data_IF_321676042329
#
_entry.id   IF_321676042329
#
_cell.length_a   1.000
_cell.length_b   1.000
_cell.length_c   1.000
_cell.angle_alpha   90.00
_cell.angle_beta   90.00
_cell.angle_gamma   90.00
#
_symmetry.space_group_name_H-M   'P 1'
#
loop_
_entity.id
_entity.type
_entity.pdbx_description
1 polymer ?
#
# COMPACT_ATOMS: atom_id res chain seq x y z
N UNK A 1 18.49 -14.33 14.60
CA UNK A 1 18.53 -13.12 15.15
C UNK A 1 17.87 -12.03 14.60
N UNK A 2 18.24 -11.17 15.36
CA UNK A 2 17.51 -9.01 15.12
C UNK A 2 18.13 -8.97 13.70
N UNK A 3 16.92 -8.46 13.18
CA UNK A 3 17.55 -8.32 11.54
C UNK A 3 16.52 -7.60 11.04
N UNK A 4 16.72 -7.59 9.34
CA UNK A 4 15.15 -7.14 8.14
C UNK A 4 15.13 -7.43 7.25
N UNK A 5 13.31 -7.90 6.64
CA UNK A 5 13.38 -8.89 5.87
C UNK A 5 12.48 -7.92 4.80
N UNK A 6 12.39 -8.25 3.64
CA UNK A 6 11.33 -7.46 2.79
C UNK A 6 11.44 -8.44 1.29
N UNK A 7 10.29 -7.93 1.50
CA UNK A 7 9.33 -8.63 -0.21
C UNK A 7 8.88 -6.91 -1.55
N UNK A 8 9.16 -7.56 -2.59
CA UNK A 8 8.88 -5.92 -3.54
C UNK A 8 8.36 -6.82 -4.75
N UNK A 9 7.57 -6.08 -5.19
CA UNK A 9 6.96 -6.84 -6.77
C UNK A 9 7.10 -5.09 -7.55
N UNK A 10 7.00 -5.57 -8.51
CA UNK A 10 6.69 -4.42 -9.99
C UNK A 10 5.69 -3.41 -9.51
N UNK A 11 6.05 -2.40 -9.55
CA UNK A 11 4.80 -1.49 -9.56
C UNK A 11 5.32 0.18 -10.04
N UNK A 12 4.77 0.80 -10.85
CA UNK A 12 4.79 1.82 -11.37
C UNK A 12 3.55 3.21 -11.20
N UNK A 13 2.83 2.41 -10.29
CA UNK A 13 1.56 3.01 -10.04
C UNK A 13 2.27 4.00 -9.03
N UNK A 14 1.81 5.26 -9.14
CA UNK A 14 1.94 6.67 -8.64
C UNK A 14 0.84 8.04 -8.30
N UNK A 15 0.06 8.21 -9.07
CA UNK A 15 -0.72 8.93 -9.21
C UNK A 15 -2.20 8.29 -9.65
N UNK A 16 -3.04 8.99 -8.93
CA UNK A 16 -4.15 8.54 -8.60
C UNK A 16 -4.22 6.93 -8.39
N UNK A 17 -4.04 6.87 -7.68
CA UNK A 17 -3.59 5.67 -7.11
C UNK A 17 -4.27 5.15 -5.19
N UNK A 18 -4.77 4.56 -5.47
CA UNK A 18 -4.81 3.70 -4.00
C UNK A 18 -4.72 2.43 -3.59
N UNK A 19 -3.77 2.25 -2.21
CA UNK A 19 -3.15 1.21 -1.51
C UNK A 19 -4.39 1.13 -0.43
N UNK A 20 -4.41 -0.25 -0.14
CA UNK A 20 -5.45 -0.48 1.24
C UNK A 20 -4.84 -2.17 1.30
N UNK A 21 -4.38 -2.67 2.24
CA UNK A 21 -3.97 -3.70 3.21
C UNK A 21 -4.25 -3.74 4.53
N UNK A 22 -4.32 -4.95 5.31
CA UNK A 22 -4.20 -5.17 6.93
C UNK A 22 -3.27 -5.41 7.17
N UNK A 23 -2.74 -5.54 8.26
CA UNK A 23 -1.14 -5.55 9.01
C UNK A 23 -1.89 -6.50 10.81
N UNK A 24 -1.44 -7.16 10.86
CA UNK A 24 -1.48 -7.78 12.35
C UNK A 24 0.23 -8.10 12.96
N UNK A 25 0.57 -7.42 13.65
CA UNK A 25 1.39 -7.55 14.32
C UNK A 25 1.61 -8.63 16.10
N UNK A 26 2.06 -9.70 16.30
CA UNK A 26 1.96 -9.92 17.10
C UNK A 26 2.55 -9.95 18.27
N UNK A 27 2.81 -8.53 18.61
CA UNK A 27 3.86 -7.92 19.81
C UNK A 27 3.42 -6.24 19.61
N UNK A 28 3.69 -5.66 20.73
CA UNK A 28 3.53 -4.27 21.29
C UNK A 28 4.84 -3.76 20.07
N UNK A 29 4.66 -2.79 19.02
CA UNK A 29 5.20 -2.48 18.43
C UNK A 29 6.94 -1.22 19.32
N UNK A 30 7.49 -1.10 18.65
CA UNK A 30 8.97 -0.30 19.52
C UNK A 30 9.74 0.38 17.92
N UNK A 31 11.04 1.32 18.77
CA UNK A 31 12.03 1.66 17.80
C UNK A 31 12.66 0.49 16.96
N UNK A 32 12.75 -0.68 17.79
CA UNK A 32 13.44 -1.61 16.91
C UNK A 32 12.23 -3.04 16.14
N UNK A 33 10.92 -2.93 16.70
CA UNK A 33 10.37 -3.65 16.03
C UNK A 33 8.86 -2.80 15.58
N UNK A 34 9.00 -2.78 14.06
CA UNK A 34 8.13 -1.90 13.53
C UNK A 34 8.33 -2.40 11.53
N UNK A 35 6.75 -2.44 11.09
CA UNK A 35 7.16 -2.24 9.54
C UNK A 35 7.05 -1.09 8.77
N UNK A 36 7.48 -1.23 7.48
CA UNK A 36 7.14 -0.18 6.19
C UNK A 36 6.65 -1.19 5.13
N UNK A 37 5.34 0.10 4.53
CA UNK A 37 4.98 -0.63 3.34
C UNK A 37 5.18 0.31 2.20
N UNK A 38 6.09 0.26 1.30
CA UNK A 38 6.81 1.14 0.46
C UNK A 38 5.58 1.35 -0.65
N UNK A 39 5.10 2.38 -0.31
CA UNK A 39 4.01 2.35 -1.83
C UNK A 39 4.51 2.82 -3.12
N UNK A 40 5.45 3.27 -2.88
CA UNK A 40 6.62 3.39 -3.70
C UNK A 40 7.92 3.40 -3.72
N UNK A 41 8.28 2.51 -4.74
CA UNK A 41 10.32 2.55 -4.84
C UNK A 41 10.63 2.97 -6.13
N UNK A 42 11.76 3.02 -5.92
CA UNK A 42 12.64 3.35 -7.93
C UNK A 42 14.10 1.88 -6.80
N UNK A 43 13.99 0.58 -6.12
CA UNK A 43 14.42 0.04 -6.12
C UNK A 43 13.39 -0.90 -5.07
N UNK A 44 13.87 -2.49 -5.44
CA UNK A 44 13.14 -3.55 -5.04
C UNK A 44 14.24 -3.95 -3.97
N UNK A 45 15.50 -3.60 -4.05
CA UNK A 45 16.01 -3.54 -2.30
C UNK A 45 15.85 -2.28 -1.69
N UNK A 46 14.81 -2.66 -0.39
CA UNK A 46 14.28 -1.59 0.21
C UNK A 46 14.81 -1.41 1.70
N UNK A 47 16.16 -1.93 2.09
CA UNK A 47 17.24 -1.82 3.06
C UNK A 47 18.11 -1.36 2.72
N UNK A 48 18.03 -0.47 1.23
CA UNK A 48 18.82 0.74 0.42
C UNK A 48 19.03 1.66 0.42
N UNK A 49 19.59 2.35 -0.60
CA UNK A 49 19.49 3.38 -0.90
C UNK A 49 18.20 3.56 -1.99
N UNK A 50 16.95 4.55 -1.85
CA UNK A 50 16.10 4.14 -2.67
C UNK A 50 15.25 5.91 -2.49
N UNK A 51 14.42 6.06 -3.96
CA UNK A 51 13.78 7.27 -3.73
C UNK A 51 11.95 6.51 -3.90
N UNK A 52 11.37 6.73 -2.84
CA UNK A 52 10.12 6.82 -2.82
C UNK A 52 9.26 7.22 -1.74
N UNK A 53 7.86 6.77 -1.25
CA UNK A 53 7.06 7.03 -0.25
C UNK A 53 6.96 5.48 0.25
N UNK A 54 6.52 5.73 1.80
CA UNK A 54 6.27 4.38 2.75
C UNK A 54 5.40 4.92 3.90
N UNK A 55 4.34 3.83 4.06
CA UNK A 55 3.86 3.67 5.42
C UNK A 55 4.60 3.23 6.49
N UNK A 56 4.63 3.96 7.66
CA UNK A 56 5.54 3.42 8.56
C UNK A 56 4.24 2.84 9.68
N UNK A 57 4.19 1.29 10.20
CA UNK A 57 3.61 1.20 11.29
C UNK A 57 4.17 0.48 12.01
N UNK A 58 4.02 1.01 13.50
CA UNK A 58 4.50 0.77 14.88
C UNK A 58 5.99 2.22 14.98
N UNK A 59 7.08 1.60 15.66
CA UNK A 59 8.20 2.37 15.94
C UNK A 59 7.78 3.02 17.04
N UNK A 60 8.59 3.89 17.79
CA UNK A 60 8.63 4.26 18.73
C UNK A 60 7.36 5.26 19.44
N UNK A 61 6.30 5.62 18.66
CA UNK A 61 5.15 6.45 18.67
C UNK A 61 4.41 4.97 18.72
N UNK A 62 4.10 4.06 18.08
CA UNK A 62 3.01 3.43 18.31
C UNK A 62 1.92 3.87 17.11
N UNK A 63 1.96 4.55 16.12
CA UNK A 63 0.88 5.19 15.11
C UNK A 63 1.56 4.66 13.91
N UNK A 64 0.56 5.07 12.70
CA UNK A 64 0.75 4.99 11.49
C UNK A 64 1.07 6.26 11.11
N UNK A 65 2.53 6.58 10.17
CA UNK A 65 3.06 7.73 9.72
C UNK A 65 3.24 7.39 8.04
N UNK A 66 3.10 8.62 7.58
CA UNK A 66 3.61 8.71 6.21
C UNK A 66 4.93 9.33 5.77
N UNK A 67 5.36 8.81 5.29
CA UNK A 67 7.50 9.37 5.03
C UNK A 67 7.46 9.70 3.52
N UNK A 68 8.51 10.11 3.18
CA UNK A 68 8.96 9.80 2.14
C UNK A 68 10.44 9.61 2.32
N UNK A 69 11.17 8.88 1.24
CA UNK A 69 12.42 8.45 1.32
C UNK A 69 13.33 9.24 0.07
N UNK A 70 14.48 9.66 0.37
CA UNK A 70 14.90 10.22 -0.71
C UNK A 70 16.91 10.27 -0.19
N UNK A 71 17.17 9.09 -1.04
CA UNK A 71 18.31 7.89 -1.01
C UNK A 71 18.33 7.57 0.35
N UNK A 72 19.12 7.74 1.35
CA UNK A 72 19.49 7.09 2.23
C UNK A 72 18.49 7.72 3.74
N UNK A 73 17.96 9.01 3.84
CA UNK A 73 17.30 10.06 4.41
C UNK A 73 15.85 9.87 4.22
N UNK A 74 15.05 9.63 5.02
CA UNK A 74 13.95 9.87 5.43
C UNK A 74 13.00 10.89 6.01
N UNK A 75 12.21 11.65 5.28
CA UNK A 75 11.83 12.95 5.82
C UNK A 75 9.22 12.44 6.11
N UNK A 76 9.56 12.63 7.26
CA UNK A 76 8.28 12.12 8.32
C UNK A 76 7.57 13.61 7.59
N UNK A 77 6.41 13.24 6.54
CA UNK A 77 5.42 14.22 5.54
C UNK A 77 3.96 14.20 6.65
N UNK A 78 3.20 12.82 7.33
CA UNK A 78 2.65 12.87 8.23
C UNK A 78 2.18 12.27 9.32
N UNK A 79 1.83 12.08 10.27
CA UNK A 79 2.08 10.97 11.73
C UNK A 79 -0.02 11.36 11.72
N UNK A 80 -0.19 10.26 11.91
CA UNK A 80 -1.66 9.54 12.60
C UNK A 80 -1.43 9.76 14.15
N UNK A 81 -2.54 9.10 14.32
CA UNK A 81 -3.09 8.61 15.74
C UNK A 81 -2.29 7.74 16.12
N UNK A 82 -1.76 7.47 17.94
CA UNK A 82 -1.22 5.91 18.58
C UNK A 82 -1.79 5.09 18.81
N UNK A 83 -2.54 4.53 17.33
CA UNK A 83 -3.34 3.22 17.71
C UNK A 83 -3.25 2.01 18.20
N UNK A 84 -1.89 2.10 17.99
CA UNK A 84 -1.06 0.80 19.09
C UNK A 84 -0.84 0.43 19.89
N UNK A 85 -0.62 1.87 20.89
CA UNK A 85 -0.32 2.32 22.40
C UNK A 85 -0.78 1.32 23.30
N UNK A 86 0.71 0.47 23.78
CA UNK A 86 -0.08 -0.40 24.82
C UNK A 86 -0.79 -1.69 24.18
N UNK A 87 -1.10 -1.96 23.09
CA UNK A 87 -1.97 -3.13 22.54
C UNK A 87 -0.31 -4.16 21.63
N UNK A 88 -0.46 -5.01 22.51
CA UNK A 88 0.31 -5.94 22.39
C UNK A 88 0.08 -7.39 21.20
N UNK A 89 -1.08 -6.98 20.65
CA UNK A 89 -1.36 -7.43 19.01
C UNK A 89 -2.14 -7.01 18.37
N UNK A 90 -1.66 -5.32 18.06
CA UNK A 90 -2.73 -4.74 17.17
C UNK A 90 -3.33 -5.37 15.87
N UNK A 91 -4.00 -5.03 15.51
CA UNK A 91 -4.58 -5.41 14.11
C UNK A 91 -5.44 -4.38 13.60
N UNK A 92 -4.85 -3.96 12.27
CA UNK A 92 -5.72 -2.57 11.48
C UNK A 92 -5.73 -3.13 10.24
N UNK A 93 -6.47 -2.14 9.38
CA UNK A 93 -6.38 -1.71 8.32
C UNK A 93 -5.46 -0.23 7.86
N UNK A 94 -5.24 -0.33 6.57
CA UNK A 94 -4.54 1.04 6.37
C UNK A 94 -4.99 1.22 5.23
N UNK A 95 -5.42 2.45 4.47
CA UNK A 95 -5.86 2.98 3.36
C UNK A 95 -4.92 4.02 2.74
N UNK A 96 -4.37 4.16 2.11
CA UNK A 96 -3.18 5.07 1.57
C UNK A 96 -3.81 5.79 0.01
N UNK A 97 -3.64 7.11 -0.61
CA UNK A 97 -4.37 7.48 -1.39
C UNK A 97 -3.41 8.67 -2.18
N UNK A 98 -3.46 8.56 -3.13
CA UNK A 98 -2.64 9.40 -3.63
C UNK A 98 -3.28 10.18 -4.83
N UNK A 99 -3.65 11.61 -4.82
CA UNK A 99 -4.22 11.89 -6.33
C UNK A 99 -3.51 12.36 -7.53
N UNK A 100 -4.43 12.61 -8.72
CA UNK A 100 -3.46 13.21 -9.83
C UNK A 100 -2.88 14.46 -9.34
N UNK A 101 -3.18 15.37 -8.54
CA UNK A 101 -2.33 17.19 -7.95
C UNK A 101 -1.07 16.66 -6.84
N UNK A 102 -1.15 15.61 -6.27
CA UNK A 102 0.26 14.94 -5.38
C UNK A 102 -0.27 14.75 -3.99
N UNK A 103 -1.68 15.27 -3.91
CA UNK A 103 -2.12 15.30 -2.16
C UNK A 103 -2.22 13.54 -1.91
N UNK A 104 -1.51 13.22 -0.81
CA UNK A 104 -1.65 12.12 0.03
C UNK A 104 -2.60 11.80 1.05
N UNK A 105 -3.11 10.79 1.53
CA UNK A 105 -4.36 11.22 2.27
C UNK A 105 -4.04 9.63 2.84
N UNK A 106 -4.42 9.27 4.24
CA UNK A 106 -4.21 8.23 4.90
C UNK A 106 -5.26 7.76 6.03
N UNK A 107 -5.76 6.52 5.65
CA UNK A 107 -7.03 6.14 6.96
C UNK A 107 -6.33 5.27 7.45
N UNK A 108 -7.18 5.30 9.20
CA UNK A 108 -6.88 3.89 9.49
C UNK A 108 -7.92 3.31 10.19
N UNK A 109 -8.24 1.98 10.57
CA UNK A 109 -9.04 1.47 11.49
C UNK A 109 -8.67 0.08 12.32
N UNK A 110 -8.48 0.07 13.24
CA UNK A 110 -8.43 -1.11 14.20
C UNK A 110 -9.43 -2.30 13.83
N UNK A 111 -9.34 -3.27 13.66
CA UNK A 111 -9.92 -4.50 13.78
C UNK A 111 -11.23 -4.62 14.35
N UNK A 112 -11.03 -3.94 15.40
CA UNK A 112 -12.09 -3.47 16.32
C UNK A 112 -13.41 -2.13 16.44
N UNK A 113 -12.83 -1.62 15.05
CA UNK A 113 -13.52 -0.34 14.78
C UNK A 113 -14.41 -0.77 13.11
N UNK A 114 -15.13 -0.13 13.26
CA UNK A 114 -16.35 -0.48 11.60
C UNK A 114 -15.82 0.48 10.83
N UNK A 115 -15.52 1.87 10.95
CA UNK A 115 -15.29 2.61 10.19
C UNK A 115 -13.51 3.01 10.23
N UNK A 116 -12.74 3.79 8.71
CA UNK A 116 -12.09 4.49 8.60
C UNK A 116 -11.88 5.65 9.39
N UNK A 117 -11.00 5.87 10.16
CA UNK A 117 -10.57 7.08 10.46
C UNK A 117 -9.60 8.04 9.26
N UNK A 118 -9.94 9.12 8.69
CA UNK A 118 -9.11 9.92 8.19
C UNK A 118 -7.81 10.71 9.58
N UNK A 119 -6.68 9.94 8.91
CA UNK A 119 -5.65 10.43 10.01
C UNK A 119 -4.89 11.85 9.15
N UNK A 120 -4.49 11.90 8.07
CA UNK A 120 -3.82 13.26 7.46
C UNK A 120 -4.18 13.27 5.88
N UNK A 121 -4.14 14.57 5.78
CA UNK A 121 -3.95 14.89 4.18
C UNK A 121 -2.87 16.13 4.15
N UNK A 122 -1.86 15.27 3.14
CA UNK A 122 -0.52 16.42 2.91
C UNK A 122 -0.26 16.22 1.20
N UNK A 123 -0.20 17.18 0.61
CA UNK A 123 0.89 17.55 -0.51
C UNK A 123 1.96 17.18 -0.10
N UNK A 124 2.43 16.63 -1.58
CA UNK A 124 3.64 16.12 -1.53
C UNK A 124 3.98 15.16 -3.12
N UNK A 125 4.78 16.35 -4.33
CA UNK A 125 5.10 15.79 -5.37
C UNK A 125 6.82 16.03 -5.68
N UNK A 126 7.38 15.68 -4.76
CA UNK A 126 8.52 15.31 -4.93
C UNK A 126 9.17 14.19 -5.87
N UNK A 127 8.67 12.55 -5.44
CA UNK A 127 8.56 11.67 -5.98
C UNK A 127 7.68 11.31 -7.15
N UNK A 128 7.94 11.30 -8.38
CA UNK A 128 6.58 11.15 -9.77
C UNK A 128 6.61 9.52 -10.47
N UNK A 129 7.80 9.27 -10.28
CA UNK A 129 7.72 7.66 -10.41
C UNK A 129 8.01 6.41 -9.32
N UNK A 130 7.59 5.54 -10.02
CA UNK A 130 7.92 4.14 -9.01
C UNK A 130 8.53 2.82 -10.16
N UNK A 131 8.60 1.99 -9.39
CA UNK A 131 9.50 0.67 -10.02
C UNK A 131 8.59 -0.26 -9.18
N UNK A 132 8.92 -0.25 -8.18
CA UNK A 132 8.06 -0.95 -7.23
C UNK A 132 7.70 -0.94 -6.02
N UNK A 133 7.06 -1.80 -5.28
CA UNK A 133 5.91 -1.43 -4.09
C UNK A 133 6.31 -2.54 -3.34
N UNK A 134 6.55 -2.75 -1.64
CA UNK A 134 6.43 -3.89 -1.00
C UNK A 134 6.54 -3.56 0.38
N UNK A 135 6.88 -4.87 1.10
CA UNK A 135 6.74 -4.36 2.37
C UNK A 135 8.29 -4.62 3.29
N UNK A 136 8.67 -4.09 4.15
CA UNK A 136 9.98 -4.03 4.75
C UNK A 136 9.59 -4.18 6.44
N UNK A 137 10.21 -5.27 7.09
CA UNK A 137 9.93 -5.45 8.41
C UNK A 137 11.08 -5.43 8.98
N UNK A 138 11.36 -4.10 10.03
CA UNK A 138 12.71 -4.38 11.29
C UNK A 138 12.29 -5.41 12.46
N UNK A 139 12.89 -6.52 12.80
CA UNK A 139 12.40 -7.26 13.94
C UNK A 139 13.61 -7.51 14.87
N UNK A 140 13.90 -7.59 16.32
CA UNK A 140 14.42 -8.50 17.29
C UNK A 140 14.35 -9.75 17.01
N UNK A 141 15.14 -10.46 17.22
CA UNK A 141 15.23 -12.16 16.70
C UNK A 141 14.05 -12.70 17.48
N UNK A 142 13.23 -12.32 18.92
CA UNK A 142 11.92 -12.68 19.29
C UNK A 142 10.72 -12.40 18.84
N UNK A 143 11.03 -11.42 17.30
CA UNK A 143 9.43 -10.97 17.05
C UNK A 143 9.66 -11.43 15.70
N UNK A 144 10.43 -11.85 15.30
CA UNK A 144 10.89 -12.40 13.52
C UNK A 144 9.84 -12.92 12.82
N UNK A 145 8.71 -13.23 13.65
CA UNK A 145 7.66 -14.40 13.19
C UNK A 145 6.68 -13.74 13.37
N UNK A 146 6.37 -12.27 13.77
CA UNK A 146 4.82 -11.74 14.38
C UNK A 146 4.78 -10.68 13.36
N UNK A 147 5.13 -10.83 11.84
CA UNK A 147 4.33 -9.70 11.24
C UNK A 147 3.35 -10.42 9.92
N UNK A 148 2.38 -9.66 9.82
CA UNK A 148 1.06 -10.59 8.98
C UNK A 148 0.67 -9.48 7.88
N UNK A 149 0.88 -9.72 6.82
CA UNK A 149 0.26 -8.85 5.67
C UNK A 149 -1.14 -9.60 5.04
N UNK A 150 -2.09 -8.74 4.82
CA UNK A 150 -3.02 -9.38 4.43
C UNK A 150 -4.26 -8.32 3.78
N UNK A 151 -5.04 -8.84 2.60
CA UNK A 151 -5.92 -8.43 1.59
C UNK A 151 -5.21 -6.55 0.99
N UNK A 152 -3.91 -7.41 0.37
CA UNK A 152 -3.33 -6.00 -0.20
C UNK A 152 -4.13 -5.47 -1.66
N UNK A 153 -4.18 -4.79 -1.54
CA UNK A 153 -5.03 -3.97 -2.67
C UNK A 153 -4.21 -2.76 -3.74
N UNK A 154 -4.18 -2.69 -4.32
CA UNK A 154 -3.73 -1.68 -5.40
C UNK A 154 -4.22 -1.47 -6.68
N UNK A 155 -5.29 0.04 -6.47
CA UNK A 155 -6.25 0.19 -7.66
C UNK A 155 -5.61 1.45 -8.00
N UNK A 156 -5.60 2.22 -9.19
CA UNK A 156 -5.98 3.42 -9.85
C UNK A 156 -6.81 4.38 -10.48
N UNK A 157 -8.13 3.89 -8.89
CA UNK A 157 -9.38 4.55 -9.53
C UNK A 157 -9.53 5.40 -7.75
N UNK A 158 -8.94 6.69 -7.48
CA UNK A 158 -9.22 7.30 -6.55
C UNK A 158 -10.24 8.23 -7.32
N UNK A 159 -11.45 8.00 -6.26
CA UNK A 159 -12.25 8.84 -6.82
C UNK A 159 -12.36 10.79 -6.62
N UNK A 160 -12.28 11.01 -7.48
CA UNK A 160 -11.85 12.46 -6.91
C UNK A 160 -13.39 12.92 -6.65
N UNK A 161 -13.76 13.20 -5.93
CA UNK A 161 -14.61 14.48 -4.63
C UNK A 161 -14.22 15.63 -5.62
N UNK A 162 -14.91 15.88 -6.88
CA UNK A 162 -15.81 16.77 -7.18
C UNK A 162 -16.51 17.34 -6.53
N UNK A 163 -16.40 18.08 -5.36
CA UNK A 163 -17.35 18.95 -5.01
C UNK A 163 -18.68 19.25 -6.23
N UNK A 164 -19.91 19.13 -5.71
CA UNK A 164 -21.26 19.65 -6.77
C UNK A 164 -21.39 21.07 -6.91
N UNK A 165 -20.43 21.37 -7.62
CA UNK A 165 -21.34 22.60 -8.47
C UNK A 165 -20.31 23.54 -9.64
N UNK A 166 -20.72 22.79 -10.61
CA UNK A 166 -20.50 23.28 -11.64
C UNK A 166 -20.81 22.32 -13.02
N UNK A 167 -22.37 22.65 -13.28
CA UNK A 167 -22.97 22.11 -15.13
C UNK A 167 -22.31 22.70 -15.69
N UNK A 168 -21.28 22.13 -16.65
CA UNK A 168 -21.24 22.49 -17.98
C UNK A 168 -22.09 22.37 -18.87
N UNK A 169 -23.13 22.98 -19.24
CA UNK A 169 -23.80 22.81 -20.45
C UNK A 169 -22.98 22.09 -21.71
N UNK A 170 -23.96 21.14 -22.37
CA UNK A 170 -23.00 20.10 -22.99
C UNK A 170 -23.84 19.96 -24.53
N UNK A 171 -23.83 20.62 -25.69
CA UNK A 171 -24.25 20.29 -27.11
C UNK A 171 -23.88 19.07 -27.39
N UNK A 172 -24.91 18.46 -27.44
CA UNK A 172 -25.14 16.93 -28.56
C UNK A 172 -23.96 17.10 -29.60
N UNK A 173 -23.16 15.70 -29.46
CA UNK A 173 -22.90 15.24 -30.74
C UNK A 173 -23.22 13.99 -30.80
N UNK A 174 -24.25 13.47 -31.51
CA UNK A 174 -24.48 11.70 -31.94
C UNK A 174 -23.58 11.45 -32.82
N UNK A 175 -22.53 10.26 -32.01
CA UNK A 175 -21.17 9.44 -32.99
C UNK A 175 -22.33 8.12 -33.22
N UNK A 176 -22.56 7.35 -34.36
CA UNK A 176 -23.20 6.39 -33.98
C UNK A 176 -22.74 5.41 -33.87
N UNK A 177 -23.10 4.24 -32.75
CA UNK A 177 -22.71 3.01 -32.27
C UNK A 177 -21.89 2.21 -33.44
N UNK A 178 -21.09 2.23 -33.57
CA UNK A 178 -19.97 0.71 -34.49
C UNK A 178 -19.98 -0.98 -33.69
N UNK A 179 -21.43 -1.37 -34.30
CA UNK A 179 -21.24 -3.23 -33.05
C UNK A 179 -19.61 -4.01 -33.43
N UNK A 180 -19.07 -3.72 -34.07
CA UNK A 180 -17.72 -4.55 -34.67
C UNK A 180 -16.85 -4.19 -34.06
N UNK A 181 -16.54 -3.18 -33.40
CA UNK A 181 -15.03 -3.19 -32.62
C UNK A 181 -14.79 -4.05 -31.68
N UNK A 182 -13.62 -4.95 -31.80
CA UNK A 182 -13.60 -5.83 -30.62
C UNK A 182 -12.60 -5.30 -29.41
N UNK A 183 -13.30 -5.41 -28.12
CA UNK A 183 -13.14 -4.78 -26.82
C UNK A 183 -11.46 -5.01 -26.41
N UNK A 184 -10.86 -4.19 -26.39
CA UNK A 184 -9.84 -4.38 -26.21
C UNK A 184 -9.85 -5.27 -24.73
N UNK A 185 -9.04 -5.93 -24.41
CA UNK A 185 -8.53 -6.36 -23.10
C UNK A 185 -8.43 -5.37 -22.12
N UNK A 186 -9.04 -5.00 -21.30
CA UNK A 186 -8.81 -4.42 -20.13
C UNK A 186 -8.04 -4.39 -19.27
N UNK A 187 -7.23 -3.65 -19.27
CA UNK A 187 -5.88 -3.46 -18.73
C UNK A 187 -6.35 -3.98 -17.32
N UNK A 188 -5.95 -5.45 -16.94
CA UNK A 188 -6.62 -6.03 -15.32
C UNK A 188 -5.31 -5.44 -14.70
N UNK A 189 -4.29 -4.59 -15.13
CA UNK A 189 -2.88 -4.26 -14.43
C UNK A 189 -3.46 -3.55 -12.99
N UNK A 190 -3.62 -4.42 -11.76
CA UNK A 190 -3.81 -3.53 -10.42
C UNK A 190 -5.35 -4.11 -10.08
N UNK A 191 -5.67 -5.25 -10.56
CA UNK A 191 -6.96 -6.03 -10.17
C UNK A 191 -6.90 -7.55 -9.24
N UNK A 192 -5.66 -7.75 -9.36
CA UNK A 192 -4.75 -9.17 -8.51
C UNK A 192 -4.76 -8.48 -6.80
N UNK A 193 -5.28 -9.45 -6.29
CA UNK A 193 -4.88 -9.42 -4.90
C UNK A 193 -4.24 -9.97 -4.45
N UNK A 194 -3.07 -9.75 -3.64
CA UNK A 194 -1.83 -10.72 -2.57
C UNK A 194 -3.16 -11.01 -1.59
N UNK A 195 -3.27 -12.34 -1.76
CA UNK A 195 -4.25 -12.85 -0.34
C UNK A 195 -3.52 -13.33 0.94
N UNK A 196 -2.38 -14.10 0.60
CA UNK A 196 -1.55 -14.17 1.62
C UNK A 196 -0.25 -13.87 1.13
N UNK A 197 0.53 -13.75 2.02
CA UNK A 197 2.60 -13.79 1.83
C UNK A 197 2.84 -14.18 3.26
N UNK A 198 3.25 -15.60 2.77
CA UNK A 198 4.03 -16.63 4.15
C UNK A 198 5.73 -16.15 3.85
N UNK A 199 6.10 -16.05 4.76
CA UNK A 199 7.42 -15.98 4.53
C UNK A 199 8.11 -16.44 5.93
N UNK A 200 9.27 -17.50 5.82
CA UNK A 200 9.70 -18.13 6.82
C UNK A 200 9.02 -18.95 7.18
N UNK A 201 8.50 -19.74 7.02
CA UNK A 201 8.14 -21.19 7.64
C UNK A 201 9.19 -21.78 8.44
N UNK A 202 9.27 -22.19 9.77
CA UNK A 202 10.13 -22.59 10.49
C UNK A 202 10.42 -24.11 10.61
N UNK A 203 9.65 -24.82 9.93
CA UNK A 203 9.02 -26.38 9.76
C UNK A 203 8.88 -26.65 7.91
N UNK A 204 10.38 -26.89 7.37
CA UNK A 204 10.30 -27.02 5.80
C UNK A 204 9.72 -26.77 4.78
N UNK A 205 8.60 -25.53 5.31
CA UNK A 205 7.65 -25.00 4.30
C UNK A 205 8.14 -24.20 3.32
N UNK A 206 7.20 -23.88 1.95
CA UNK A 206 8.03 -23.19 1.15
C UNK A 206 7.61 -21.65 1.72
N UNK A 207 7.93 -20.68 0.94
CA UNK A 207 7.77 -19.58 1.06
C UNK A 207 6.50 -18.82 -0.26
N UNK A 208 5.82 -19.23 -0.14
CA UNK A 208 4.87 -18.43 -0.93
C UNK A 208 3.71 -17.38 -0.91
N UNK A 209 3.29 -16.62 -2.01
CA UNK A 209 2.77 -15.63 -1.97
C UNK A 209 1.37 -15.99 -2.84
N UNK A 210 0.37 -15.90 -2.03
CA UNK A 210 -0.59 -16.36 -2.91
C UNK A 210 -1.47 -15.12 -3.33
N UNK A 211 -2.11 -15.48 -5.04
CA UNK A 211 -2.64 -14.14 -5.65
C UNK A 211 -3.76 -14.52 -5.96
N UNK A 212 -4.67 -13.66 -5.83
CA UNK A 212 -6.17 -14.22 -5.90
C UNK A 212 -6.81 -13.16 -7.12
N UNK A 213 -7.08 -13.78 -8.25
CA UNK A 213 -8.42 -13.30 -9.22
C UNK A 213 -9.42 -12.74 -8.67
N UNK A 214 -10.16 -11.42 -8.46
CA UNK A 214 -11.35 -11.56 -7.66
C UNK A 214 -11.95 -11.65 -9.00
N UNK A 215 -11.79 -11.47 -10.31
CA UNK A 215 -12.60 -11.34 -11.53
C UNK A 215 -12.94 -12.99 -12.10
N UNK A 216 -14.09 -12.48 -13.17
CA UNK A 216 -14.24 -13.75 -13.61
C UNK A 216 -13.58 -14.32 -15.12
N UNK A 217 -12.43 -13.00 -15.36
CA UNK A 217 -12.19 -12.83 -16.18
C UNK A 217 -10.60 -13.90 -16.33
N UNK A 218 -9.44 -14.40 -17.00
CA UNK A 218 -8.37 -14.91 -16.58
C UNK A 218 -7.54 -13.61 -16.94
N UNK A 219 -6.49 -13.26 -16.25
CA UNK A 219 -5.77 -12.63 -15.75
C UNK A 219 -3.86 -13.47 -16.65
N UNK A 220 -3.37 -12.86 -17.50
CA UNK A 220 -2.09 -13.75 -17.97
C UNK A 220 -0.74 -13.10 -17.13
N UNK A 221 -0.17 -13.35 -15.76
CA UNK A 221 0.60 -12.92 -15.68
C UNK A 221 1.98 -12.77 -16.18
N UNK A 222 2.69 -12.16 -16.22
CA UNK A 222 4.17 -12.26 -17.19
C UNK A 222 5.04 -13.01 -16.49
N UNK A 223 5.68 -13.85 -17.20
CA UNK A 223 6.91 -14.38 -16.40
C UNK A 223 7.79 -13.93 -15.56
N UNK A 224 8.11 -14.58 -14.99
CA UNK A 224 8.92 -14.36 -13.95
C UNK A 224 10.51 -14.67 -14.02
#
# INVERSE_FOLDING_TARGET
DAGTAYITIPSTSVKNTRWEFGVHLTFNPSANNYARFYLTSSSNILSGNLNGYYIQIGGAKDNVALYRQNGNQSKLLASGRELMKGNSSPKLYIKVERDNNGYWTFWTRLESENEYVKEKQIKDTDIQTSRYCGIYCIYTKTRCKGFTFHHIQLSNDVETNTSPDETPDNPDTDLPDNPDTPELPRDVRGMLLFNEIMYNNATDGAEYVEIYNPTEQAVILPAL
#
